data_IF_986096310046
#
_entry.id   IF_986096310046
#
_cell.length_a   1.000
_cell.length_b   1.000
_cell.length_c   1.000
_cell.angle_alpha   90.00
_cell.angle_beta   90.00
_cell.angle_gamma   90.00
#
_symmetry.space_group_name_H-M   'P 1'
#
loop_
_entity.id
_entity.type
_entity.pdbx_description
1 polymer ?
#
# COMPACT_ATOMS: atom_id res chain seq x y z
N UNK A 1 -40.32 43.94 17.41
CA UNK A 1 -39.02 44.22 17.14
C UNK A 1 -37.91 44.18 17.59
N UNK A 2 -36.79 43.61 16.34
CA UNK A 2 -35.68 43.63 17.27
C UNK A 2 -34.89 45.05 16.85
N UNK A 3 -33.88 44.99 18.18
CA UNK A 3 -33.45 46.03 19.11
C UNK A 3 -32.86 46.62 17.12
N UNK A 4 -32.77 48.19 17.54
CA UNK A 4 -31.61 48.64 16.59
C UNK A 4 -30.55 48.43 16.70
N UNK A 5 -29.33 47.96 15.89
CA UNK A 5 -28.24 47.88 15.83
C UNK A 5 -27.30 49.17 17.13
N UNK A 6 -26.83 48.84 17.99
CA UNK A 6 -26.06 49.84 19.31
C UNK A 6 -25.96 50.78 18.66
N UNK A 7 -25.29 51.18 17.46
CA UNK A 7 -24.98 52.30 16.85
C UNK A 7 -25.86 53.53 16.61
N UNK A 8 -27.22 52.79 16.37
CA UNK A 8 -28.15 53.65 15.79
C UNK A 8 -29.14 53.96 16.83
N UNK A 9 -29.04 53.27 18.46
CA UNK A 9 -29.71 53.69 19.39
C UNK A 9 -28.51 54.87 20.28
N UNK A 10 -26.79 54.77 19.76
CA UNK A 10 -26.06 56.09 20.23
C UNK A 10 -26.36 57.07 19.61
N UNK A 11 -26.43 57.15 18.26
CA UNK A 11 -26.47 58.32 17.70
C UNK A 11 -27.98 58.92 17.76
N UNK A 12 -28.60 58.31 18.40
CA UNK A 12 -30.45 58.71 18.89
C UNK A 12 -30.27 59.70 20.10
N UNK A 13 -29.69 58.72 21.08
CA UNK A 13 -29.47 59.36 22.27
C UNK A 13 -28.43 60.15 22.98
N UNK A 14 -27.40 60.52 21.86
CA UNK A 14 -26.27 61.68 22.03
C UNK A 14 -25.77 62.21 20.85
N UNK A 15 -26.94 62.54 20.00
CA UNK A 15 -26.77 63.37 18.85
C UNK A 15 -25.88 64.02 18.80
N UNK A 16 -26.06 65.07 20.08
CA UNK A 16 -25.57 66.44 20.27
C UNK A 16 -23.80 65.92 20.25
N UNK A 17 -23.43 65.22 21.14
CA UNK A 17 -22.23 65.09 21.74
C UNK A 17 -21.64 64.54 20.41
N UNK A 18 -22.06 63.46 19.33
CA UNK A 18 -21.74 62.77 18.38
C UNK A 18 -21.57 63.52 17.45
N UNK A 19 -22.28 64.72 17.03
CA UNK A 19 -22.51 65.60 16.01
C UNK A 19 -20.70 66.41 16.49
N UNK A 20 -20.61 67.23 17.49
CA UNK A 20 -19.46 67.97 18.21
C UNK A 20 -18.20 66.90 17.88
N UNK A 21 -18.36 65.38 18.43
CA UNK A 21 -16.97 64.63 18.01
C UNK A 21 -16.58 64.84 16.83
N UNK A 22 -17.66 64.65 15.90
CA UNK A 22 -17.40 64.29 14.40
C UNK A 22 -17.12 65.31 14.07
N UNK A 23 -17.17 66.76 14.24
CA UNK A 23 -16.72 68.56 13.73
C UNK A 23 -15.44 68.15 14.48
N UNK A 24 -15.03 67.46 15.49
CA UNK A 24 -13.55 67.90 15.96
C UNK A 24 -12.58 66.72 15.40
N UNK A 25 -13.28 65.70 14.78
CA UNK A 25 -12.65 64.25 13.98
C UNK A 25 -12.33 64.91 12.66
N UNK A 26 -13.05 66.02 12.11
CA UNK A 26 -12.51 66.28 10.61
C UNK A 26 -12.30 67.35 10.95
N UNK A 27 -12.08 67.84 11.54
CA UNK A 27 -10.77 69.53 11.98
C UNK A 27 -9.58 69.03 12.32
N UNK A 28 -9.23 68.09 12.50
CA UNK A 28 -7.68 67.49 12.24
C UNK A 28 -7.38 66.25 11.42
N UNK A 29 -6.74 66.92 10.60
CA UNK A 29 -6.42 65.85 9.30
C UNK A 29 -5.37 64.80 9.85
N UNK A 30 -4.70 64.71 11.21
CA UNK A 30 -4.06 62.94 10.85
C UNK A 30 -4.82 62.41 11.71
N UNK A 31 -6.14 62.68 12.68
CA UNK A 31 -7.15 61.67 13.06
C UNK A 31 -7.97 61.24 12.01
N UNK A 32 -8.43 62.07 10.93
CA UNK A 32 -8.97 61.98 9.87
C UNK A 32 -8.73 60.54 8.57
N UNK A 33 -6.99 60.73 8.79
CA UNK A 33 -6.36 59.99 7.85
C UNK A 33 -6.09 58.75 8.49
N UNK A 34 -6.15 58.52 9.91
CA UNK A 34 -5.52 57.44 10.88
C UNK A 34 -7.41 56.34 11.05
N UNK A 35 -8.33 57.07 10.96
CA UNK A 35 -9.96 56.81 10.96
C UNK A 35 -9.83 56.02 9.47
N UNK A 36 -9.47 57.16 8.53
CA UNK A 36 -9.35 56.37 6.79
C UNK A 36 -8.55 54.93 6.47
N UNK A 37 -7.34 55.09 7.22
CA UNK A 37 -6.34 53.62 6.95
C UNK A 37 -6.84 52.92 8.29
N UNK A 38 -7.80 52.92 8.95
CA UNK A 38 -8.52 51.79 10.00
C UNK A 38 -10.03 51.79 9.23
N UNK A 39 -10.39 52.60 8.74
CA UNK A 39 -11.44 51.87 7.94
C UNK A 39 -11.16 50.91 6.53
N UNK A 40 -9.92 51.41 6.07
CA UNK A 40 -9.64 50.66 4.67
C UNK A 40 -9.24 49.49 5.38
N UNK A 41 -8.26 49.31 6.48
CA UNK A 41 -7.78 48.24 7.19
C UNK A 41 -9.16 46.79 7.00
N UNK A 42 -9.87 47.67 7.66
CA UNK A 42 -11.52 46.58 8.33
C UNK A 42 -12.53 46.27 6.98
N UNK A 43 -12.15 47.68 5.71
CA UNK A 43 -12.95 47.06 4.85
C UNK A 43 -12.27 45.67 3.74
N UNK A 44 -11.23 45.58 4.06
CA UNK A 44 -9.75 44.91 3.48
C UNK A 44 -9.78 43.57 4.39
N UNK A 45 -10.26 43.34 5.91
CA UNK A 45 -10.14 42.20 6.27
C UNK A 45 -11.62 41.98 6.53
N UNK A 46 -12.92 42.55 6.34
CA UNK A 46 -13.98 42.38 5.72
C UNK A 46 -14.26 41.90 4.10
N UNK A 47 -13.02 42.49 3.23
CA UNK A 47 -13.15 41.79 2.06
C UNK A 47 -12.39 40.26 2.09
N UNK A 48 -11.39 40.05 2.83
CA UNK A 48 -10.49 39.23 3.30
C UNK A 48 -11.32 38.06 3.86
N UNK A 49 -12.44 37.98 4.12
CA UNK A 49 -12.72 36.81 4.80
C UNK A 49 -13.25 35.63 3.21
N UNK A 50 -13.33 36.13 1.93
CA UNK A 50 -13.44 35.81 1.11
C UNK A 50 -11.94 35.07 0.12
N UNK A 51 -10.87 35.25 0.58
CA UNK A 51 -9.70 34.78 0.36
C UNK A 51 -8.35 34.76 1.69
N UNK A 52 -8.67 33.52 1.78
CA UNK A 52 -7.17 33.05 2.97
C UNK A 52 -6.49 32.93 1.70
N UNK A 53 -5.51 33.72 1.39
CA UNK A 53 -3.77 33.52 0.91
C UNK A 53 -3.17 32.36 2.29
N UNK A 54 -2.68 31.17 1.57
CA UNK A 54 -2.10 30.12 2.34
C UNK A 54 -1.21 30.78 3.21
N UNK A 55 -1.76 30.24 4.28
CA UNK A 55 0.03 30.33 5.87
C UNK A 55 1.21 29.95 5.44
N UNK A 56 1.82 30.69 5.37
CA UNK A 56 3.57 30.19 5.36
C UNK A 56 3.60 29.50 7.03
N UNK A 57 3.11 28.46 7.15
CA UNK A 57 4.13 28.30 8.33
C UNK A 57 2.92 26.83 9.11
N UNK A 58 3.37 25.31 8.28
CA UNK A 58 3.32 24.29 8.56
C UNK A 58 3.79 23.82 7.30
N UNK A 59 2.79 23.79 6.33
CA UNK A 59 3.04 23.16 5.23
C UNK A 59 4.99 23.51 4.51
N UNK A 60 5.45 24.59 4.19
CA UNK A 60 6.83 24.65 3.90
C UNK A 60 7.43 23.27 4.57
N UNK A 61 7.35 23.16 6.33
CA UNK A 61 8.58 22.43 6.51
C UNK A 61 8.07 20.92 6.34
N UNK A 62 6.77 20.42 6.43
CA UNK A 62 6.30 19.10 5.69
C UNK A 62 6.50 18.91 4.34
N UNK A 63 6.56 20.09 3.35
CA UNK A 63 6.97 20.15 1.95
C UNK A 63 8.71 20.12 2.07
N UNK A 64 9.51 20.99 2.72
CA UNK A 64 11.24 20.83 2.80
C UNK A 64 11.46 18.96 3.31
N UNK A 65 11.03 18.86 4.61
CA UNK A 65 11.18 17.24 4.88
C UNK A 65 10.94 16.35 3.74
N UNK A 66 9.65 16.31 3.23
CA UNK A 66 9.65 15.22 2.43
C UNK A 66 10.73 15.85 1.17
N UNK A 67 10.83 16.84 0.51
CA UNK A 67 11.85 16.88 -0.47
C UNK A 67 13.35 16.66 -0.47
N UNK A 68 13.69 16.84 0.84
CA UNK A 68 14.84 16.51 1.53
C UNK A 68 15.04 14.76 1.88
N UNK A 69 14.35 14.45 2.10
CA UNK A 69 13.83 12.92 2.43
C UNK A 69 13.28 12.24 0.97
N UNK A 70 13.22 12.72 -0.43
CA UNK A 70 12.74 12.17 -1.52
C UNK A 70 14.26 12.29 -1.91
N UNK A 71 15.11 13.26 -1.76
CA UNK A 71 16.39 13.50 -2.08
C UNK A 71 17.12 12.60 -2.00
N UNK A 72 17.38 12.58 -0.59
CA UNK A 72 18.11 11.31 0.21
C UNK A 72 17.92 10.01 -0.11
N UNK A 73 16.50 10.15 -0.44
CA UNK A 73 16.04 8.53 -0.82
C UNK A 73 16.56 8.17 -2.30
N UNK A 74 15.94 8.99 -3.18
CA UNK A 74 16.80 9.16 -4.53
C UNK A 74 18.74 9.05 -4.65
N UNK A 75 18.89 9.60 -3.85
CA UNK A 75 20.86 9.10 -3.51
C UNK A 75 20.88 7.99 -3.02
N UNK A 76 20.56 7.78 -2.38
CA UNK A 76 20.48 5.86 -1.79
C UNK A 76 20.65 4.78 -2.72
N UNK A 77 19.34 5.40 -3.12
CA UNK A 77 18.42 4.37 -4.07
C UNK A 77 19.66 4.64 -5.16
N UNK A 78 20.27 5.52 -6.10
CA UNK A 78 21.10 5.56 -7.05
C UNK A 78 22.84 4.88 -6.63
N UNK A 79 22.75 4.99 -5.35
CA UNK A 79 23.95 4.52 -4.83
C UNK A 79 23.93 2.84 -4.62
N UNK A 80 22.63 2.15 -4.59
CA UNK A 80 22.53 1.51 -4.05
C UNK A 80 22.21 0.77 -5.06
N UNK A 81 21.74 1.26 -6.44
CA UNK A 81 21.68 1.00 -7.33
C UNK A 81 23.45 0.40 -8.54
N UNK A 82 24.22 1.69 -8.15
CA UNK A 82 25.57 1.83 -8.76
C UNK A 82 25.88 0.77 -7.99
N UNK A 83 25.79 0.15 -6.92
CA UNK A 83 26.42 -1.19 -6.34
C UNK A 83 26.00 -2.46 -7.02
N UNK A 84 25.02 -2.42 -7.44
CA UNK A 84 25.07 -3.70 -8.56
C UNK A 84 24.50 -5.05 -7.73
N UNK A 85 24.22 -5.17 -6.55
CA UNK A 85 24.56 -6.34 -6.15
C UNK A 85 22.70 -6.84 -5.85
N UNK A 86 22.14 -6.38 -6.79
CA UNK A 86 19.96 -6.30 -6.34
C UNK A 86 20.04 -7.42 -7.23
N UNK A 87 20.46 -7.62 -8.42
CA UNK A 87 19.81 -8.12 -9.85
C UNK A 87 20.39 -9.13 -10.50
N UNK A 88 21.77 -9.61 -9.98
CA UNK A 88 22.35 -10.65 -10.46
C UNK A 88 22.40 -11.87 -9.65
N UNK A 89 21.91 -11.97 -8.63
CA UNK A 89 22.01 -13.34 -7.34
C UNK A 89 20.86 -13.43 -6.97
N UNK A 90 19.39 -13.46 -7.73
CA UNK A 90 18.30 -13.69 -7.41
C UNK A 90 18.21 -15.76 -8.43
N UNK A 91 18.41 -16.53 -7.34
CA UNK A 91 18.15 -18.10 -7.76
C UNK A 91 16.53 -17.91 -8.62
N UNK A 92 16.13 -17.21 -8.22
CA UNK A 92 14.97 -16.85 -8.44
C UNK A 92 14.45 -16.94 -10.14
N UNK A 93 15.33 -16.01 -10.49
CA UNK A 93 15.13 -15.91 -12.13
C UNK A 93 16.25 -16.89 -12.99
N UNK A 94 17.14 -17.57 -12.51
CA UNK A 94 17.81 -18.29 -13.13
C UNK A 94 17.44 -20.18 -13.45
N UNK A 95 17.66 -20.61 -14.17
CA UNK A 95 17.10 -21.88 -14.14
C UNK A 95 18.38 -22.88 -13.28
N UNK A 96 17.23 -23.98 -12.69
CA UNK A 96 17.80 -24.82 -11.37
C UNK A 96 19.04 -25.32 -12.51
N UNK A 97 18.90 -25.91 -13.65
CA UNK A 97 20.10 -26.29 -14.42
C UNK A 97 21.52 -25.60 -14.74
N UNK A 98 21.54 -24.26 -14.69
CA UNK A 98 22.28 -23.26 -14.48
C UNK A 98 23.18 -22.97 -12.92
N UNK A 99 22.29 -23.50 -12.10
CA UNK A 99 22.77 -23.58 -10.58
C UNK A 99 24.61 -23.76 -10.37
N UNK A 100 25.31 -22.95 -9.66
CA UNK A 100 26.35 -23.19 -8.87
C UNK A 100 26.55 -24.45 -7.82
N UNK A 101 27.34 -25.06 -7.22
CA UNK A 101 27.31 -25.47 -5.95
C UNK A 101 27.09 -24.40 -4.60
N UNK A 102 27.87 -23.43 -4.58
CA UNK A 102 27.16 -22.05 -3.92
C UNK A 102 26.31 -21.91 -4.01
N UNK A 103 25.63 -21.52 -5.05
CA UNK A 103 24.07 -21.10 -5.55
C UNK A 103 22.77 -22.71 -4.89
N UNK A 104 23.26 -23.85 -5.08
CA UNK A 104 22.50 -24.89 -4.37
C UNK A 104 22.39 -24.62 -3.01
N UNK A 105 23.91 -24.70 -2.35
CA UNK A 105 23.79 -24.46 -0.67
C UNK A 105 22.98 -23.73 -0.16
N UNK A 106 23.23 -22.47 -0.90
CA UNK A 106 22.35 -21.10 -0.46
C UNK A 106 20.77 -21.53 -0.52
N UNK A 107 20.26 -22.78 -1.68
CA UNK A 107 18.97 -22.76 -1.58
C UNK A 107 18.80 -23.78 -0.65
N UNK A 108 19.60 -24.68 -0.38
CA UNK A 108 19.22 -25.43 0.78
C UNK A 108 19.26 -24.96 2.51
N UNK A 109 20.14 -23.83 1.97
CA UNK A 109 19.99 -22.94 3.82
C UNK A 109 18.40 -22.57 3.62
N UNK A 110 17.82 -22.22 2.89
CA UNK A 110 16.33 -21.73 2.88
C UNK A 110 15.31 -22.36 3.04
N UNK A 111 15.84 -24.09 3.00
CA UNK A 111 14.69 -25.13 2.75
C UNK A 111 14.81 -24.89 5.17
N UNK A 112 15.60 -24.72 5.23
CA UNK A 112 15.14 -24.78 6.94
C UNK A 112 16.50 -24.74 7.43
N UNK A 113 16.23 -23.67 8.55
CA UNK A 113 17.72 -23.93 9.67
C UNK A 113 18.41 -24.87 9.73
N UNK A 114 17.87 -26.30 9.54
CA UNK A 114 18.42 -27.44 10.12
C UNK A 114 19.11 -28.25 8.89
N UNK A 115 19.01 -27.69 7.76
CA UNK A 115 19.84 -28.25 6.87
C UNK A 115 21.53 -27.69 6.79
N UNK A 116 21.96 -26.62 7.77
CA UNK A 116 23.15 -26.67 8.09
C UNK A 116 23.89 -28.01 8.67
N UNK A 117 23.39 -29.04 9.00
CA UNK A 117 23.81 -30.28 8.99
C UNK A 117 24.29 -30.83 8.02
N UNK A 118 23.66 -30.68 7.04
CA UNK A 118 24.19 -31.35 5.46
C UNK A 118 24.62 -30.71 4.45
N UNK A 119 25.10 -29.33 4.96
CA UNK A 119 26.32 -28.59 3.82
C UNK A 119 27.67 -29.25 3.47
N UNK A 120 28.18 -29.90 4.39
CA UNK A 120 29.49 -30.42 3.91
C UNK A 120 29.42 -31.63 3.15
N UNK A 121 28.16 -32.47 3.48
CA UNK A 121 28.32 -33.10 1.98
C UNK A 121 27.53 -32.70 0.51
N UNK A 122 27.04 -31.64 0.96
CA UNK A 122 26.64 -31.09 -0.71
C UNK A 122 27.83 -30.42 -1.13
N UNK A 123 28.74 -29.32 -0.13
CA UNK A 123 29.93 -28.58 -0.60
C UNK A 123 30.88 -29.94 -1.09
N UNK A 124 31.40 -31.08 -0.71
CA UNK A 124 32.23 -31.70 -1.05
C UNK A 124 32.07 -32.54 -2.23
N UNK A 125 30.37 -33.00 -2.69
CA UNK A 125 30.20 -33.57 -3.93
C UNK A 125 30.13 -32.48 -5.01
N UNK A 126 30.46 -31.01 -4.43
CA UNK A 126 30.13 -30.15 -5.34
C UNK A 126 28.94 -30.04 -5.99
N UNK A 127 27.75 -30.46 -5.73
CA UNK A 127 26.19 -30.57 -6.10
C UNK A 127 26.28 -29.10 -6.98
N UNK A 128 26.16 -29.12 -8.06
CA UNK A 128 25.53 -28.50 -8.86
C UNK A 128 24.03 -28.37 -9.14
N UNK A 129 23.52 -27.72 -9.64
CA UNK A 129 21.96 -27.70 -10.05
C UNK A 129 21.62 -28.90 -11.27
N UNK A 130 22.42 -29.13 -11.89
CA UNK A 130 22.30 -30.79 -12.80
C UNK A 130 21.76 -32.11 -12.15
N UNK A 131 23.04 -32.01 -10.55
CA UNK A 131 22.74 -33.06 -9.89
C UNK A 131 21.69 -32.94 -9.60
N UNK A 132 21.43 -32.20 -8.51
CA UNK A 132 20.19 -31.37 -7.40
C UNK A 132 18.94 -31.85 -8.19
N UNK A 133 18.75 -31.76 -9.54
CA UNK A 133 17.80 -32.38 -9.80
C UNK A 133 17.76 -33.68 -10.38
N UNK A 134 18.61 -34.71 -10.47
CA UNK A 134 18.63 -35.85 -10.35
C UNK A 134 18.65 -36.77 -8.90
N UNK A 135 19.53 -36.06 -8.32
CA UNK A 135 18.94 -36.47 -6.69
C UNK A 135 17.37 -36.78 -6.54
N UNK A 136 17.25 -38.12 -5.40
CA UNK A 136 16.08 -38.69 -5.42
C UNK A 136 16.27 -39.32 -3.85
N UNK A 137 15.25 -39.54 -3.40
CA UNK A 137 15.16 -40.43 -1.74
C UNK A 137 16.27 -41.67 -1.80
N UNK A 138 16.87 -42.37 -2.48
CA UNK A 138 17.90 -43.44 -2.43
C UNK A 138 19.17 -42.58 -2.20
N UNK A 139 18.99 -41.75 -2.95
CA UNK A 139 20.93 -40.79 -3.39
C UNK A 139 21.09 -40.03 -1.92
N UNK A 140 19.77 -39.37 -1.03
CA UNK A 140 19.92 -38.67 -0.35
C UNK A 140 20.19 -39.37 1.09
N UNK A 141 19.51 -40.88 1.32
CA UNK A 141 19.81 -41.65 2.32
C UNK A 141 20.92 -42.27 2.29
N UNK A 142 22.01 -42.68 1.10
CA UNK A 142 23.57 -43.46 1.13
C UNK A 142 24.48 -42.24 1.15
N UNK A 143 25.22 -42.37 2.16
CA UNK A 143 26.74 -42.15 1.74
C UNK A 143 26.69 -41.47 0.00
N UNK A 144 26.87 -39.61 0.28
CA UNK A 144 27.74 -39.05 1.08
C UNK A 144 27.24 -38.73 1.71
N UNK A 145 25.41 -38.37 1.65
CA UNK A 145 24.71 -37.02 2.35
C UNK A 145 24.22 -37.79 3.09
N UNK A 146 23.69 -38.80 3.99
CA UNK A 146 23.31 -39.88 4.78
C UNK A 146 22.27 -38.77 5.88
N UNK A 147 21.16 -38.57 4.54
CA UNK A 147 19.72 -37.98 5.72
C UNK A 147 18.51 -39.50 6.01
N UNK A 148 19.42 -39.46 7.41
CA UNK A 148 18.47 -40.75 8.02
C UNK A 148 17.22 -40.13 8.85
N UNK A 149 17.26 -38.79 9.27
CA UNK A 149 16.18 -38.06 9.55
C UNK A 149 14.95 -38.13 8.26
N UNK A 150 14.00 -39.18 8.41
CA UNK A 150 12.93 -39.21 7.35
C UNK A 150 12.20 -37.33 7.29
N UNK A 151 11.30 -37.01 8.47
CA UNK A 151 11.07 -35.53 8.18
C UNK A 151 12.05 -34.73 7.44
N UNK A 152 13.12 -34.45 7.82
CA UNK A 152 14.46 -33.95 6.53
C UNK A 152 14.00 -34.03 5.53
N UNK A 153 14.23 -35.53 5.12
CA UNK A 153 14.58 -35.96 3.25
C UNK A 153 13.26 -35.62 2.91
N UNK A 154 11.87 -35.86 3.34
CA UNK A 154 10.56 -35.28 2.82
C UNK A 154 10.38 -33.63 2.75
N UNK A 155 11.27 -33.07 3.95
CA UNK A 155 11.12 -31.68 3.48
C UNK A 155 12.09 -31.14 2.18
N UNK A 156 12.98 -32.29 2.16
CA UNK A 156 14.48 -31.26 0.79
C UNK A 156 13.35 -32.49 -0.17
N UNK A 157 12.74 -33.59 -0.52
CA UNK A 157 11.99 -33.95 -1.61
C UNK A 157 10.92 -33.18 -1.75
N UNK A 158 10.16 -33.00 -1.22
CA UNK A 158 9.14 -32.00 -1.34
C UNK A 158 9.51 -30.81 -2.09
N UNK A 159 10.35 -30.02 -1.73
CA UNK A 159 11.26 -28.76 -2.33
C UNK A 159 11.93 -29.21 -3.37
N UNK A 160 12.24 -29.79 -3.70
CA UNK A 160 13.25 -30.50 -4.69
C UNK A 160 12.31 -30.83 -6.06
N UNK A 161 10.84 -31.61 -5.95
CA UNK A 161 10.20 -31.70 -6.54
C UNK A 161 9.76 -30.77 -6.85
N UNK A 162 9.34 -29.22 -6.31
CA UNK A 162 8.63 -28.08 -6.31
C UNK A 162 9.54 -27.43 -7.57
N UNK A 163 10.77 -27.50 -7.40
CA UNK A 163 11.98 -26.84 -8.18
C UNK A 163 11.97 -27.74 -9.47
N UNK A 164 11.73 -28.44 -9.63
CA UNK A 164 11.92 -29.48 -10.85
C UNK A 164 10.55 -29.33 -11.50
N UNK A 165 9.12 -29.02 -11.25
CA UNK A 165 8.18 -28.51 -11.41
C UNK A 165 7.79 -27.59 -12.31
N UNK A 166 8.99 -26.69 -11.55
CA UNK A 166 9.21 -24.91 -11.91
C UNK A 166 10.29 -25.02 -12.40
N UNK A 167 10.94 -25.77 -12.57
CA UNK A 167 12.54 -25.42 -13.38
C UNK A 167 13.62 -24.24 -12.66
N UNK A 168 13.07 -23.23 -11.61
CA UNK A 168 13.20 -22.36 -10.85
C UNK A 168 13.39 -22.28 -9.79
N UNK A 169 13.65 -21.70 -8.98
CA UNK A 169 13.26 -21.49 -7.45
C UNK A 169 12.09 -20.72 -7.08
N UNK A 170 11.11 -21.06 -6.72
CA UNK A 170 10.05 -20.35 -6.15
C UNK A 170 9.96 -18.87 -5.22
N UNK A 171 9.68 -17.86 -5.67
CA UNK A 171 9.74 -16.91 -4.66
C UNK A 171 9.18 -17.16 -3.26
N UNK A 172 10.06 -16.54 -2.22
CA UNK A 172 9.20 -17.05 -0.72
C UNK A 172 9.18 -15.56 -0.21
N UNK A 173 9.61 -14.75 -0.62
CA UNK A 173 9.23 -13.57 -0.07
C UNK A 173 8.52 -12.26 -0.79
N UNK A 174 8.27 -11.11 -0.24
CA UNK A 174 7.69 -10.03 -1.57
C UNK A 174 8.95 -9.32 -1.99
N UNK A 175 9.88 -9.17 -2.13
CA UNK A 175 10.69 -8.58 -2.74
C UNK A 175 11.35 -9.73 -3.83
N UNK A 176 11.66 -10.87 -3.86
CA UNK A 176 11.76 -12.13 -4.73
C UNK A 176 10.56 -12.13 -5.57
N UNK A 177 9.43 -11.60 -4.96
CA UNK A 177 8.08 -11.95 -5.81
C UNK A 177 8.33 -10.82 -7.17
N UNK A 178 8.32 -9.55 -6.22
CA UNK A 178 8.98 -8.50 -6.77
C UNK A 178 9.50 -8.34 -8.40
N UNK A 179 10.79 -8.76 -7.53
CA UNK A 179 11.78 -9.26 -8.69
C UNK A 179 11.66 -10.14 -10.03
N UNK A 180 10.92 -11.55 -9.87
CA UNK A 180 10.31 -11.89 -10.76
C UNK A 180 9.09 -11.64 -11.27
N UNK A 181 8.28 -10.69 -10.74
CA UNK A 181 6.74 -9.76 -11.61
C UNK A 181 6.87 -8.68 -10.73
N UNK A 182 7.81 -7.55 -11.54
CA UNK A 182 8.13 -6.39 -11.54
C UNK A 182 6.57 -5.56 -11.74
N UNK A 183 6.39 -6.04 -13.56
CA UNK A 183 4.90 -5.30 -13.75
C UNK A 183 3.87 -5.77 -12.95
N UNK A 184 3.80 -6.61 -12.62
CA UNK A 184 1.97 -7.47 -11.97
C UNK A 184 2.18 -6.95 -10.50
N UNK A 185 3.34 -6.92 -9.75
CA UNK A 185 3.45 -6.45 -7.80
C UNK A 185 3.70 -5.26 -8.40
N UNK A 186 3.43 -4.22 -9.42
CA UNK A 186 3.79 -2.77 -9.41
C UNK A 186 1.83 -2.37 -9.94
N UNK A 187 1.41 -3.09 -10.29
CA UNK A 187 -0.09 -2.20 -11.08
C UNK A 187 -0.68 -3.09 -9.74
N UNK A 188 -0.50 -4.17 -9.07
CA UNK A 188 -1.26 -4.43 -8.19
C UNK A 188 -1.36 -3.72 -7.02
N UNK A 189 -0.34 -2.92 -6.77
CA UNK A 189 0.02 -1.94 -5.35
C UNK A 189 -0.77 -0.84 -5.83
N UNK A 190 -1.03 -0.66 -7.05
CA UNK A 190 -2.03 0.64 -7.71
C UNK A 190 -3.06 0.62 -7.59
N UNK A 191 -3.88 -0.69 -8.41
CA UNK A 191 -4.86 -0.96 -8.58
C UNK A 191 -5.40 -1.53 -7.20
N UNK A 192 -5.00 -2.03 -6.07
CA UNK A 192 -5.54 -2.62 -5.30
C UNK A 192 -5.57 -1.32 -3.86
N UNK A 193 -4.40 -0.54 -4.48
CA UNK A 193 -4.76 0.99 -3.64
C UNK A 193 -6.29 1.37 -4.07
N UNK A 194 -6.44 2.09 -5.35
CA UNK A 194 -7.25 2.89 -6.01
C UNK A 194 -8.58 2.40 -6.27
N UNK A 195 -8.56 0.82 -6.42
CA UNK A 195 -10.33 -0.02 -6.68
C UNK A 195 -10.04 -1.54 -6.16
N UNK A 196 -9.80 -1.62 -4.89
CA UNK A 196 -9.52 -2.98 -4.43
C UNK A 196 -10.65 -4.21 -4.86
N UNK A 197 -11.72 -3.39 -4.77
CA UNK A 197 -12.77 -4.51 -5.65
C UNK A 197 -13.06 -4.64 -7.11
N UNK A 198 -12.44 -3.96 -7.57
CA UNK A 198 -12.18 -3.64 -9.48
C UNK A 198 -11.17 -5.14 -9.57
N UNK A 199 -9.80 -4.68 -9.20
CA UNK A 199 -8.79 -5.59 -8.79
C UNK A 199 -8.44 -6.73 -8.08
N UNK A 200 -9.63 -7.37 -7.17
CA UNK A 200 -9.83 -8.47 -6.67
C UNK A 200 -10.78 -8.87 -7.95
N UNK A 201 -11.49 -8.26 -8.52
CA UNK A 201 -12.43 -8.92 -9.43
C UNK A 201 -11.46 -9.81 -10.96
N UNK A 202 -10.26 -8.52 -10.90
CA UNK A 202 -9.44 -9.02 -11.82
C UNK A 202 -8.68 -10.17 -11.78
N UNK A 203 -8.11 -10.13 -10.43
CA UNK A 203 -7.69 -11.51 -10.06
C UNK A 203 -8.55 -12.59 -9.82
N UNK A 204 -10.06 -12.46 -9.27
CA UNK A 204 -10.84 -13.96 -9.84
C UNK A 204 -11.34 -14.24 -11.21
N UNK A 205 -10.73 -13.38 -11.97
CA UNK A 205 -11.33 -13.52 -13.46
C UNK A 205 -10.08 -13.83 -14.57
N UNK A 206 -8.82 -13.16 -14.34
CA UNK A 206 -7.98 -13.52 -15.10
C UNK A 206 -6.72 -14.31 -14.51
N UNK A 207 -6.64 -14.21 -13.06
CA UNK A 207 -5.66 -15.15 -12.39
C UNK A 207 -6.03 -15.76 -10.96
N UNK A 208 -7.21 -16.78 -11.41
CA UNK A 208 -7.86 -17.40 -10.02
C UNK A 208 -6.78 -18.12 -9.57
N UNK A 209 -6.05 -19.10 -10.10
CA UNK A 209 -5.00 -20.30 -9.23
C UNK A 209 -4.25 -19.71 -8.47
N UNK A 210 -3.69 -18.66 -8.69
CA UNK A 210 -2.09 -18.44 -8.53
C UNK A 210 -2.20 -16.90 -7.57
N UNK A 211 -3.23 -16.12 -7.89
CA UNK A 211 -2.87 -15.30 -6.92
C UNK A 211 -4.30 -15.19 -6.19
N UNK A 212 -5.75 -15.10 -6.96
CA UNK A 212 -6.83 -15.22 -5.96
C UNK A 212 -6.76 -16.19 -4.65
N UNK A 213 -6.84 -17.53 -5.31
CA UNK A 213 -7.07 -18.50 -4.30
C UNK A 213 -6.31 -18.38 -3.26
N UNK A 214 -5.19 -18.48 -3.03
CA UNK A 214 -4.64 -18.13 -2.02
C UNK A 214 -4.84 -16.98 -1.41
N UNK A 215 -4.99 -15.57 -2.01
CA UNK A 215 -5.25 -14.90 -1.12
C UNK A 215 -7.11 -14.97 -0.86
N UNK A 216 -8.03 -15.73 -0.92
CA UNK A 216 -8.78 -15.91 -0.13
C UNK A 216 -8.27 -16.86 1.04
N UNK A 217 -8.03 -17.55 0.59
CA UNK A 217 -7.54 -18.70 2.21
C UNK A 217 -7.02 -18.02 2.77
N UNK A 218 -5.87 -17.11 2.53
CA UNK A 218 -5.58 -16.68 3.75
C UNK A 218 -5.94 -15.46 4.26
N UNK A 219 -6.93 -15.34 3.42
CA UNK A 219 -8.10 -13.76 4.36
C UNK A 219 -9.58 -14.46 4.82
N UNK A 220 -9.65 -15.39 4.53
CA UNK A 220 -11.12 -16.62 4.81
C UNK A 220 -10.54 -17.63 5.00
N UNK A 221 -10.09 -18.40 6.23
CA UNK A 221 -9.50 -19.48 6.58
C UNK A 221 -10.87 -20.61 6.62
N UNK A 222 -10.88 -21.39 6.15
CA UNK A 222 -11.66 -23.16 6.35
C UNK A 222 -12.08 -22.80 8.12
N UNK A 223 -13.12 -23.19 8.48
CA UNK A 223 -13.44 -22.94 9.85
C UNK A 223 -13.49 -25.16 10.30
N UNK A 224 -11.77 -25.37 9.94
CA UNK A 224 -11.85 -26.54 10.44
C UNK A 224 -10.32 -26.65 11.33
N UNK A 225 -10.67 -25.66 12.43
CA UNK A 225 -9.83 -25.61 14.02
C UNK A 225 -10.51 -26.50 14.70
N UNK A 226 -10.65 -27.59 14.91
CA UNK A 226 -10.21 -28.61 16.53
C UNK A 226 -10.05 -29.79 16.16
N UNK A 227 -8.96 -30.34 16.52
CA UNK A 227 -8.78 -31.96 16.72
C UNK A 227 -8.29 -32.34 15.50
N UNK A 228 -6.80 -32.27 14.96
CA UNK A 228 -5.90 -33.61 14.22
C UNK A 228 -4.58 -32.74 14.69
N UNK A 229 -3.99 -33.70 15.02
CA UNK A 229 -2.36 -33.71 15.25
C UNK A 229 -1.70 -33.50 14.39
N UNK A 230 -0.62 -32.47 14.66
CA UNK A 230 0.30 -31.99 13.84
C UNK A 230 1.49 -33.04 12.76
N UNK A 231 0.40 -34.05 11.74
CA UNK A 231 1.30 -34.75 10.75
C UNK A 231 0.64 -34.54 9.35
N UNK A 232 1.48 -34.17 8.59
CA UNK A 232 0.66 -34.03 6.80
C UNK A 232 0.64 -32.67 6.28
N UNK A 233 1.42 -31.58 7.53
CA UNK A 233 1.10 -30.13 6.31
C UNK A 233 2.45 -30.13 5.99
N UNK A 234 2.90 -30.64 5.19
CA UNK A 234 3.43 -30.19 3.87
C UNK A 234 2.87 -29.57 2.80
N UNK A 235 3.12 -27.99 2.78
CA UNK A 235 2.06 -27.49 1.63
C UNK A 235 2.28 -28.18 0.28
N UNK A 236 1.76 -29.28 0.03
CA UNK A 236 1.35 -29.83 -0.98
C UNK A 236 0.42 -30.29 -1.52
N UNK A 237 -0.76 -29.77 -1.16
CA UNK A 237 -1.59 -30.05 -2.28
C UNK A 237 -2.77 -28.56 -2.59
N UNK A 238 -2.41 -28.07 -3.83
CA UNK A 238 -3.09 -27.72 -4.66
C UNK A 238 -4.30 -27.71 -4.64
N UNK A 239 -5.44 -26.82 -4.66
CA UNK A 239 -6.62 -26.19 -5.02
C UNK A 239 -7.74 -27.47 -4.07
N UNK A 240 -7.66 -27.07 -2.86
CA UNK A 240 -8.62 -27.23 -1.80
C UNK A 240 -9.91 -26.02 -2.68
N UNK A 241 -10.77 -26.24 -3.15
CA UNK A 241 -11.90 -25.44 -3.77
C UNK A 241 -12.60 -24.99 -2.62
N UNK A 242 -12.68 -23.67 -2.33
CA UNK A 242 -13.14 -22.76 -1.58
C UNK A 242 -14.90 -23.38 -0.77
N UNK A 243 -14.70 -23.88 0.22
CA UNK A 243 -16.39 -23.85 0.82
C UNK A 243 -16.77 -22.26 0.56
N UNK A 244 -18.37 -22.89 0.88
CA UNK A 244 -19.43 -22.18 0.55
C UNK A 244 -19.37 -20.74 1.88
N UNK A 245 -19.18 -21.56 3.09
CA UNK A 245 -18.86 -20.13 4.01
C UNK A 245 -17.50 -19.45 3.75
N UNK A 246 -16.22 -19.82 3.58
CA UNK A 246 -15.55 -19.19 2.76
C UNK A 246 -15.96 -18.06 1.78
N UNK A 247 -16.83 -18.72 1.24
CA UNK A 247 -17.45 -17.71 0.04
C UNK A 247 -17.95 -16.42 0.01
N UNK A 248 -19.32 -17.02 1.41
CA UNK A 248 -19.75 -15.86 2.16
C UNK A 248 -19.25 -15.02 2.48
N UNK A 249 -18.49 -15.56 3.62
CA UNK A 249 -17.36 -14.32 4.53
C UNK A 249 -16.47 -13.56 3.71
N UNK A 250 -16.24 -14.06 2.44
CA UNK A 250 -15.57 -13.16 1.30
C UNK A 250 -16.08 -12.55 0.64
N UNK A 251 -17.41 -12.67 0.52
CA UNK A 251 -17.96 -11.81 -0.26
C UNK A 251 -18.46 -10.65 0.63
N UNK A 252 -18.66 -10.85 2.26
CA UNK A 252 -19.48 -9.69 2.34
C UNK A 252 -18.07 -8.88 2.91
N UNK A 253 -17.32 -9.19 3.50
CA UNK A 253 -15.71 -8.49 3.27
C UNK A 253 -15.11 -7.66 1.91
N UNK A 254 -15.64 -8.12 1.42
CA UNK A 254 -15.29 -7.64 -0.61
C UNK A 254 -15.97 -6.47 -0.75
N UNK A 255 -17.72 -6.67 -0.20
CA UNK A 255 -18.44 -5.60 -0.47
C UNK A 255 -18.28 -4.20 0.43
N UNK A 256 -18.48 -5.28 1.70
CA UNK A 256 -18.43 -3.96 2.76
C UNK A 256 -17.06 -3.23 3.09
N UNK A 257 -16.05 -4.28 3.05
CA UNK A 257 -14.78 -3.38 3.29
C UNK A 257 -13.52 -4.05 2.62
N UNK A 258 -13.37 -3.97 1.76
CA UNK A 258 -12.47 -4.30 0.84
C UNK A 258 -10.85 -4.12 1.16
N UNK A 259 -10.73 -2.90 1.76
CA UNK A 259 -9.22 -2.70 2.22
C UNK A 259 -8.93 -3.64 3.45
N UNK A 260 -9.72 -3.86 4.39
CA UNK A 260 -9.48 -4.72 5.27
C UNK A 260 -9.27 -6.69 4.93
N UNK A 261 -9.52 -6.85 3.58
CA UNK A 261 -9.46 -7.86 3.45
C UNK A 261 -7.94 -7.91 3.16
N UNK A 262 -7.39 -6.45 2.58
CA UNK A 262 -5.46 -6.07 2.25
C UNK A 262 -4.81 -6.11 3.68
N UNK A 263 -5.66 -5.41 4.69
CA UNK A 263 -5.12 -5.57 6.05
C UNK A 263 -4.31 -7.02 6.93
N UNK A 264 -5.87 -7.96 6.27
CA UNK A 264 -5.60 -9.30 6.81
C UNK A 264 -4.94 -10.24 6.07
N UNK A 265 -4.24 -10.02 4.82
CA UNK A 265 -3.74 -10.39 3.98
C UNK A 265 -2.30 -9.97 4.35
N UNK A 266 -1.88 -8.67 4.74
CA UNK A 266 -0.86 -8.30 4.86
C UNK A 266 0.04 -8.68 6.64
N UNK A 267 -1.56 -8.88 7.54
CA UNK A 267 -1.66 -9.39 8.79
C UNK A 267 -0.95 -10.47 8.50
N UNK A 268 -0.81 -11.57 7.97
CA UNK A 268 -0.43 -13.10 8.25
C UNK A 268 1.19 -12.90 7.42
N UNK A 269 1.86 -12.01 7.00
CA UNK A 269 2.73 -11.37 6.55
C UNK A 269 3.63 -11.22 7.33
N UNK A 270 3.19 -10.35 8.40
CA UNK A 270 4.21 -9.91 9.66
C UNK A 270 5.17 -10.69 10.34
N UNK A 271 5.36 -11.85 9.86
CA UNK A 271 5.91 -12.81 10.51
C UNK A 271 7.72 -12.97 9.63
N UNK A 272 6.80 -12.73 8.06
CA UNK A 272 8.48 -12.37 7.28
C UNK A 272 8.74 -11.01 7.06
N UNK A 273 7.86 -9.79 6.80
CA UNK A 273 7.85 -8.63 6.35
C UNK A 273 7.11 -7.47 7.91
N UNK A 274 7.99 -7.25 8.86
CA UNK A 274 7.18 -7.01 9.96
C UNK A 274 7.11 -5.42 9.59
N UNK A 275 7.70 -4.56 8.90
CA UNK A 275 7.86 -3.09 8.71
C UNK A 275 6.77 -2.94 7.64
N UNK A 276 7.09 -4.06 6.43
CA UNK A 276 6.27 -3.50 5.42
C UNK A 276 4.80 -3.65 5.46
N UNK A 277 4.28 -5.00 6.19
CA UNK A 277 3.25 -5.53 6.46
C UNK A 277 2.71 -4.42 7.33
N UNK A 278 3.20 -3.53 8.37
CA UNK A 278 2.45 -2.66 9.33
C UNK A 278 2.41 -1.39 8.48
N UNK A 279 3.23 -0.92 7.50
CA UNK A 279 3.31 0.13 6.54
C UNK A 279 1.24 0.40 5.81
N UNK A 280 1.45 -1.19 5.03
CA UNK A 280 0.09 -1.80 4.60
C UNK A 280 -1.32 -1.59 5.17
N UNK A 281 -0.86 -2.38 6.52
CA UNK A 281 -1.94 -2.07 7.71
C UNK A 281 -2.78 -0.88 8.21
N UNK A 282 -1.70 0.15 8.19
CA UNK A 282 -1.99 1.45 8.27
C UNK A 282 -3.03 1.80 6.78
N UNK A 283 -2.06 1.91 5.87
CA UNK A 283 -2.47 2.28 5.06
C UNK A 283 -4.01 1.88 4.64
N UNK A 284 -4.62 0.68 4.75
CA UNK A 284 -5.31 0.10 4.28
C UNK A 284 -6.33 0.79 5.46
N UNK A 285 -6.07 0.26 6.79
CA UNK A 285 -7.27 1.20 8.07
C UNK A 285 -7.44 2.87 7.58
N UNK A 286 -6.55 3.55 7.05
CA UNK A 286 -6.67 5.19 7.06
C UNK A 286 -7.72 5.01 5.14
N UNK A 287 -7.26 3.95 4.21
CA UNK A 287 -8.05 3.59 3.14
C UNK A 287 -9.80 3.59 3.66
N UNK A 288 -9.86 2.96 4.41
CA UNK A 288 -10.61 2.43 4.94
C UNK A 288 -12.09 3.34 5.60
N UNK A 289 -11.07 4.13 6.40
CA UNK A 289 -11.62 5.56 7.10
C UNK A 289 -12.26 6.54 5.65
N UNK A 290 -11.73 6.79 4.81
CA UNK A 290 -11.95 7.66 3.87
C UNK A 290 -13.08 7.11 3.16
N UNK A 291 -13.48 6.17 2.76
CA UNK A 291 -14.06 5.29 2.29
C UNK A 291 -15.48 5.15 3.42
N UNK A 292 -15.41 5.06 4.63
CA UNK A 292 -15.83 5.51 5.35
C UNK A 292 -17.15 6.77 5.19
N UNK A 293 -16.04 7.88 5.50
CA UNK A 293 -16.56 8.60 5.42
C UNK A 293 -17.24 9.73 3.98
N UNK A 294 -16.57 8.55 3.06
CA UNK A 294 -17.69 9.04 1.68
C UNK A 294 -18.67 8.69 1.38
N UNK A 295 -18.87 7.29 2.15
CA UNK A 295 -20.28 6.34 2.44
C UNK A 295 -20.76 7.58 3.15
N UNK A 296 -20.54 8.08 4.18
CA UNK A 296 -21.29 8.47 5.16
C UNK A 296 -21.84 9.42 4.35
N UNK A 297 -21.10 10.68 3.95
CA UNK A 297 -21.65 12.13 2.77
C UNK A 297 -22.28 11.44 2.07
N UNK A 298 -22.68 10.49 1.31
CA UNK A 298 -23.12 10.14 0.58
C UNK A 298 -24.46 9.58 0.99
N UNK A 299 -24.48 8.87 1.70
CA UNK A 299 -26.00 8.50 2.77
C UNK A 299 -26.65 9.80 2.74
N UNK A 300 -25.92 10.93 3.73
CA UNK A 300 -26.78 12.07 4.04
C UNK A 300 -27.15 12.96 2.94
N UNK A 301 -26.36 12.72 1.71
CA UNK A 301 -26.83 14.14 0.41
C UNK A 301 -27.51 13.62 -0.34
N UNK A 302 -27.98 12.06 -0.57
CA UNK A 302 -29.46 11.34 -0.85
C UNK A 302 -28.79 11.58 -2.85
N UNK A 303 -27.22 11.72 -2.69
CA UNK A 303 -26.64 11.23 -4.04
C UNK A 303 -26.87 10.52 -5.19
N UNK A 304 -28.04 8.99 -4.24
CA UNK A 304 -27.93 7.34 -4.68
C UNK A 304 -28.51 7.99 -6.41
N UNK A 305 -28.64 8.90 -6.70
CA UNK A 305 -28.61 8.59 -8.35
C UNK A 305 -27.73 8.94 -9.48
N UNK A 306 -26.42 9.44 -8.54
CA UNK A 306 -25.49 9.98 -9.35
C UNK A 306 -24.55 8.82 -9.22
N UNK A 307 -24.94 7.70 -8.55
CA UNK A 307 -23.77 6.25 -8.47
C UNK A 307 -23.63 5.68 -9.48
N UNK A 308 -24.64 5.34 -10.15
CA UNK A 308 -24.39 4.65 -11.13
C UNK A 308 -23.31 5.18 -12.37
N UNK A 309 -23.41 6.67 -12.75
CA UNK A 309 -22.36 7.42 -13.67
C UNK A 309 -21.27 7.78 -12.90
N UNK A 310 -21.41 7.85 -11.80
CA UNK A 310 -20.09 8.33 -10.74
C UNK A 310 -18.83 6.53 -10.92
N UNK A 311 -19.70 5.66 -10.64
CA UNK A 311 -19.17 4.15 -11.04
C UNK A 311 -18.56 3.59 -12.12
N UNK A 312 -19.55 4.36 -13.43
CA UNK A 312 -18.53 4.08 -14.65
C UNK A 312 -17.58 4.83 -14.74
N UNK A 313 -17.77 5.86 -14.42
CA UNK A 313 -16.68 6.91 -14.83
C UNK A 313 -15.09 6.57 -13.70
N UNK A 314 -15.32 5.78 -12.73
CA UNK A 314 -14.44 5.24 -11.89
C UNK A 314 -14.01 4.08 -12.61
N UNK A 315 -14.72 3.22 -13.43
CA UNK A 315 -14.48 1.90 -13.85
C UNK A 315 -13.35 2.03 -15.62
N UNK A 316 -14.02 3.09 -16.04
CA UNK A 316 -13.15 3.73 -17.15
C UNK A 316 -11.87 4.60 -17.21
N UNK A 317 -11.82 4.95 -16.01
CA UNK A 317 -10.34 5.21 -15.28
C UNK A 317 -9.48 4.46 -14.98
N UNK A 318 -10.58 3.25 -14.38
CA UNK A 318 -9.47 2.57 -13.87
C UNK A 318 -8.94 1.23 -14.91
N UNK A 319 -9.78 1.29 -15.80
CA UNK A 319 -9.71 0.79 -17.25
C UNK A 319 -8.14 1.30 -18.00
N UNK A 320 -9.06 2.56 -18.61
CA UNK A 320 -7.71 3.38 -19.15
C UNK A 320 -6.16 3.35 -18.34
N UNK A 321 -6.42 3.58 -17.12
CA UNK A 321 -5.06 3.62 -16.50
C UNK A 321 -4.22 2.29 -16.28
N UNK A 322 -5.14 1.00 -16.29
CA UNK A 322 -4.53 0.12 -16.79
C UNK A 322 -4.26 -0.69 -18.04
N UNK A 323 -4.87 0.07 -19.10
CA UNK A 323 -4.33 0.20 -20.34
C UNK A 323 -2.76 0.95 -20.80
N UNK A 324 -3.12 2.01 -19.95
CA UNK A 324 -1.98 3.10 -20.30
C UNK A 324 -0.42 2.06 -19.62
N UNK A 325 -0.89 1.29 -18.40
CA UNK A 325 -0.09 0.56 -18.05
C UNK A 325 0.68 -0.34 -18.40
N UNK A 326 -0.06 -1.22 -19.48
CA UNK A 326 0.31 -2.26 -20.33
C UNK A 326 0.90 -1.46 -21.60
N UNK A 327 0.58 -0.62 -21.99
CA UNK A 327 1.48 -0.09 -23.16
C UNK A 327 2.48 0.22 -22.89
N UNK A 328 2.31 1.25 -21.88
CA UNK A 328 4.12 1.87 -21.31
C UNK A 328 4.90 1.07 -20.47
N UNK A 329 4.52 0.34 -19.62
CA UNK A 329 5.06 -0.66 -18.99
C UNK A 329 6.64 -1.26 -19.68
N UNK A 330 6.49 -1.92 -20.96
CA UNK A 330 7.77 -2.14 -21.86
C UNK A 330 8.78 -1.06 -21.79
N UNK A 331 8.24 0.11 -21.69
CA UNK A 331 8.92 1.08 -22.55
C UNK A 331 10.01 2.04 -20.91
N UNK A 332 9.16 1.55 -20.06
CA UNK A 332 9.44 2.80 -18.70
C UNK A 332 10.59 1.95 -18.11
N UNK A 333 11.96 2.70 -17.85
CA UNK A 333 13.26 2.23 -17.03
C UNK A 333 12.64 1.45 -15.87
N UNK A 334 13.10 0.37 -16.00
CA UNK A 334 13.32 -0.87 -14.45
C UNK A 334 13.53 0.30 -13.00
N UNK A 335 14.35 1.30 -13.45
CA UNK A 335 14.67 2.25 -11.91
C UNK A 335 13.37 3.44 -11.85
N UNK A 336 12.73 3.65 -12.62
CA UNK A 336 11.49 4.62 -12.82
C UNK A 336 10.39 3.30 -11.53
N UNK A 337 10.04 2.63 -12.33
CA UNK A 337 9.41 1.62 -11.65
C UNK A 337 9.67 0.74 -10.39
N UNK A 338 11.07 0.93 -10.00
CA UNK A 338 11.33 0.37 -8.64
C UNK A 338 10.82 2.03 -7.60
N UNK A 339 11.03 3.01 -8.14
CA UNK A 339 11.29 4.14 -7.43
C UNK A 339 9.52 4.29 -7.08
N UNK A 340 8.64 4.05 -8.35
CA UNK A 340 7.25 4.50 -7.79
C UNK A 340 6.47 3.23 -7.30
N UNK A 341 7.20 2.17 -7.24
CA UNK A 341 6.99 1.21 -6.52
C UNK A 341 6.98 1.44 -4.86
N UNK A 342 8.72 1.78 -4.43
CA UNK A 342 8.75 2.11 -3.32
C UNK A 342 8.13 3.35 -2.59
N UNK A 343 7.87 4.29 -3.49
CA UNK A 343 7.07 5.70 -3.04
C UNK A 343 5.95 5.17 -2.95
N UNK A 344 5.01 4.46 -3.87
CA UNK A 344 3.80 3.64 -3.40
C UNK A 344 3.65 3.20 -2.42
N UNK A 345 4.50 1.91 -1.99
CA UNK A 345 4.95 1.57 -0.77
C UNK A 345 5.08 1.87 0.88
N UNK A 346 5.43 3.06 0.99
CA UNK A 346 6.16 3.80 2.07
C UNK A 346 5.75 5.24 2.17
N UNK A 347 5.16 6.39 0.98
CA UNK A 347 5.10 7.24 1.41
C UNK A 347 3.54 7.80 1.48
N UNK A 348 2.74 6.27 0.31
CA UNK A 348 0.83 6.44 0.55
C UNK A 348 0.63 6.59 1.96
N UNK A 349 1.05 5.68 2.69
CA UNK A 349 0.33 5.79 4.43
C UNK A 349 0.33 7.15 4.81
N UNK A 350 2.07 7.71 4.72
CA UNK A 350 2.07 9.08 5.10
C UNK A 350 0.92 10.57 4.14
N UNK A 351 0.71 10.08 3.04
CA UNK A 351 -0.25 11.24 1.91
C UNK A 351 -1.78 10.63 2.65
N UNK A 352 -1.60 9.81 2.88
CA UNK A 352 -3.18 9.66 3.63
C UNK A 352 -4.29 9.61 4.90
N UNK A 353 -2.81 9.80 5.85
CA UNK A 353 -2.92 10.50 7.10
C UNK A 353 -3.35 11.78 7.04
N UNK A 354 -2.70 12.52 5.96
CA UNK A 354 -2.74 14.41 5.73
C UNK A 354 -4.39 14.11 5.25
N UNK A 355 -4.58 13.33 4.46
CA UNK A 355 -5.96 13.45 3.50
C UNK A 355 -7.52 13.19 4.65
N UNK A 356 -6.91 12.17 5.76
CA UNK A 356 -8.11 11.93 6.45
C UNK A 356 -7.91 12.66 7.83
N UNK A 357 -6.83 13.57 7.84
CA UNK A 357 -6.80 14.71 8.97
C UNK A 357 -7.68 16.10 8.37
N UNK A 358 -7.43 16.21 7.04
CA UNK A 358 -8.18 16.95 6.46
C UNK A 358 -9.84 16.95 6.01
N UNK A 359 -10.41 15.68 6.15
CA UNK A 359 -11.37 15.18 5.45
C UNK A 359 -12.34 15.26 7.21
N UNK A 360 -11.31 14.71 8.24
CA UNK A 360 -11.81 14.82 9.84
C UNK A 360 -12.32 16.01 10.57
N UNK A 361 -10.92 16.92 10.24
CA UNK A 361 -10.87 18.20 10.89
C UNK A 361 -11.71 19.35 10.10
N UNK A 362 -11.86 19.16 8.57
CA UNK A 362 -12.61 20.71 8.04
C UNK A 362 -13.76 19.75 7.25
N UNK A 363 -15.07 19.41 7.70
CA UNK A 363 -16.08 18.61 7.15
C UNK A 363 -16.71 19.46 6.09
N UNK A 364 -16.72 20.96 6.57
CA UNK A 364 -17.78 21.84 6.06
C UNK A 364 -17.20 22.85 5.01
N UNK A 365 -15.82 22.56 4.71
CA UNK A 365 -14.88 23.37 3.61
C UNK A 365 -14.63 22.87 2.18
N UNK A 366 -15.04 21.53 2.08
CA UNK A 366 -15.99 21.30 0.95
C UNK A 366 -16.86 20.68 0.30
N UNK A 367 -17.47 22.33 0.36
CA UNK A 367 -19.01 22.38 -0.49
C UNK A 367 -18.80 23.01 -1.49
N UNK A 368 -19.26 22.52 -2.66
CA UNK A 368 -18.92 23.80 -4.02
C UNK A 368 -19.05 24.81 -4.53
#
# INVERSE_FOLDING_TARGET
PPPPPLRDAVERLFSEVVGRRRAEIQGNPKVSQSLLAFQRYGDQAARGILKTSPGRGAGGFFSGVLTALTCVAVMFLVYHWSSGDGVHDLLVSKPVSKWTPEEVLFWLEHVGAWTSLYKEPFLQENVNGRLLLMLGDEELTRAPYNIDNQAHRRAVLAELERIKELGVKPPQNLWEYKAVNAGKSLFLLYALKSSPRLTILYLYLFDYSETFLPFLHTCCPALSRTSEPMEDSLPLNHQVHPSWCQWAEFLVKYLLLPYQLIAEFAWDWLSVHYWTSRFIIVNAMLLSVLEGCVLWRFYNRAEIRSLPQKMWGHLWRMSSQGFAFALFWPVIPQFVCNCLFYWALYFNPIINIDLVVQQLMHPDTQGP
#
